data_IF_828466866088
#
_entry.id   IF_828466866088
#
_cell.length_a   1.000
_cell.length_b   1.000
_cell.length_c   1.000
_cell.angle_alpha   90.00
_cell.angle_beta   90.00
_cell.angle_gamma   90.00
#
_symmetry.space_group_name_H-M   'P 1'
#
loop_
_entity.id
_entity.type
_entity.pdbx_description
1 polymer ?
#
# COMPACT_ATOMS: atom_id res chain seq x y z
N UNK A 1 -27.78 -7.70 -49.19
CA UNK A 1 -26.42 -7.64 -48.69
C UNK A 1 -25.94 -6.33 -47.30
N UNK A 2 -26.07 -5.05 -47.34
CA UNK A 2 -26.26 -3.57 -46.78
C UNK A 2 -26.98 -4.19 -45.36
N UNK A 3 -28.09 -4.17 -45.14
CA UNK A 3 -29.02 -5.32 -43.75
C UNK A 3 -27.98 -5.65 -43.11
N UNK A 4 -27.66 -6.85 -43.80
CA UNK A 4 -27.05 -7.85 -42.91
C UNK A 4 -25.79 -7.04 -42.46
N UNK A 5 -25.58 -6.25 -42.86
CA UNK A 5 -23.57 -6.03 -42.64
C UNK A 5 -24.23 -4.92 -41.12
N UNK A 6 -25.26 -4.32 -41.46
CA UNK A 6 -25.90 -2.87 -40.46
C UNK A 6 -26.58 -4.10 -39.17
N UNK A 7 -26.91 -5.19 -39.49
CA UNK A 7 -27.47 -5.89 -38.49
C UNK A 7 -26.24 -6.38 -37.49
N UNK A 8 -25.24 -6.85 -37.92
CA UNK A 8 -23.87 -7.44 -37.41
C UNK A 8 -23.65 -6.47 -36.55
N UNK A 9 -23.10 -4.99 -37.58
CA UNK A 9 -22.44 -4.02 -36.56
C UNK A 9 -23.34 -3.73 -35.24
N UNK A 10 -24.68 -3.76 -35.11
CA UNK A 10 -25.06 -3.50 -33.99
C UNK A 10 -25.25 -4.22 -33.17
N UNK A 11 -24.92 -5.28 -33.78
CA UNK A 11 -24.57 -6.86 -32.27
C UNK A 11 -23.64 -6.64 -32.31
N UNK A 12 -22.83 -6.52 -32.77
CA UNK A 12 -21.44 -5.77 -32.19
C UNK A 12 -21.17 -5.17 -31.16
N UNK A 13 -22.04 -3.97 -31.60
CA UNK A 13 -21.51 -2.50 -30.63
C UNK A 13 -22.52 -3.38 -28.84
N UNK A 14 -24.04 -3.78 -29.36
CA UNK A 14 -25.00 -4.52 -28.34
C UNK A 14 -23.84 -5.35 -27.26
N UNK A 15 -22.96 -6.33 -28.04
CA UNK A 15 -22.33 -7.21 -27.06
C UNK A 15 -20.58 -6.67 -26.59
N UNK A 16 -20.34 -5.57 -27.50
CA UNK A 16 -19.43 -5.07 -26.69
C UNK A 16 -19.74 -3.76 -25.13
N UNK A 17 -20.71 -3.17 -25.28
CA UNK A 17 -21.71 -2.49 -24.35
C UNK A 17 -22.32 -3.85 -22.87
N UNK A 18 -22.68 -4.55 -23.61
CA UNK A 18 -23.18 -5.38 -22.47
C UNK A 18 -21.39 -6.02 -21.57
N UNK A 19 -20.51 -6.17 -22.41
CA UNK A 19 -19.69 -6.92 -21.81
C UNK A 19 -18.67 -5.71 -20.85
N UNK A 20 -19.00 -3.99 -21.66
CA UNK A 20 -18.50 -3.12 -20.67
C UNK A 20 -19.24 -2.82 -19.84
N UNK A 21 -20.68 -3.10 -19.27
CA UNK A 21 -21.51 -3.06 -18.40
C UNK A 21 -20.79 -4.21 -17.26
N UNK A 22 -20.88 -5.54 -17.47
CA UNK A 22 -20.00 -6.48 -16.84
C UNK A 22 -18.51 -5.85 -16.31
N UNK A 23 -18.16 -5.76 -17.40
CA UNK A 23 -16.70 -5.23 -16.55
C UNK A 23 -16.44 -3.68 -15.61
N UNK A 24 -17.44 -3.18 -15.94
CA UNK A 24 -17.84 -1.86 -15.06
C UNK A 24 -18.36 -1.95 -13.43
N UNK A 25 -18.89 -3.13 -13.22
CA UNK A 25 -19.27 -3.61 -11.88
C UNK A 25 -18.14 -3.79 -10.95
N UNK A 26 -18.03 -3.43 -9.92
CA UNK A 26 -17.25 -3.23 -8.47
C UNK A 26 -17.16 -5.33 -8.35
N UNK A 27 -16.63 -5.66 -7.97
CA UNK A 27 -16.07 -7.22 -7.52
C UNK A 27 -16.46 -7.14 -6.01
N UNK A 28 -17.49 -7.93 -5.31
CA UNK A 28 -17.70 -8.22 -4.05
C UNK A 28 -16.98 -9.68 -3.46
N UNK A 29 -16.32 -9.02 -2.34
CA UNK A 29 -15.30 -10.00 -1.78
C UNK A 29 -15.81 -10.99 -1.41
N UNK A 30 -15.54 -12.22 -0.77
CA UNK A 30 -16.05 -13.06 0.74
C UNK A 30 -16.49 -12.33 1.81
N UNK A 31 -15.80 -11.15 1.99
CA UNK A 31 -16.15 -10.96 3.58
C UNK A 31 -17.37 -9.71 3.41
N UNK A 32 -17.76 -9.70 2.28
CA UNK A 32 -18.92 -8.71 2.25
C UNK A 32 -18.42 -6.77 1.24
N UNK A 33 -16.91 -6.82 1.20
CA UNK A 33 -16.69 -5.86 0.71
C UNK A 33 -16.51 -6.01 -0.81
N UNK A 34 -16.73 -4.67 -1.07
CA UNK A 34 -15.76 -4.04 -2.71
C UNK A 34 -14.48 -3.39 -2.92
N UNK A 35 -14.37 -4.44 -4.06
CA UNK A 35 -12.66 -4.23 -5.21
C UNK A 35 -13.50 -3.61 -6.07
N UNK A 36 -12.03 -2.90 -6.44
CA UNK A 36 -12.53 -1.87 -7.99
C UNK A 36 -12.73 -2.80 -8.75
N UNK A 37 -13.99 -2.12 -10.06
CA UNK A 37 -14.54 -2.92 -11.45
C UNK A 37 -13.20 -3.69 -11.80
N UNK A 38 -13.01 -4.69 -12.39
CA UNK A 38 -12.30 -5.09 -13.52
C UNK A 38 -11.66 -4.38 -14.50
N UNK A 39 -12.33 -3.11 -15.00
CA UNK A 39 -12.15 -1.53 -16.03
C UNK A 39 -11.66 -1.24 -15.26
N UNK A 40 -12.49 -0.52 -14.09
CA UNK A 40 -11.15 0.40 -13.45
C UNK A 40 -9.68 -0.41 -13.04
N UNK A 41 -9.74 -1.63 -12.69
CA UNK A 41 -8.39 -2.03 -12.10
C UNK A 41 -7.50 -2.27 -14.09
N UNK A 42 -7.81 -2.37 -15.10
CA UNK A 42 -7.19 -2.50 -16.25
C UNK A 42 -6.64 -0.74 -16.41
N UNK A 43 -7.27 -0.04 -15.82
CA UNK A 43 -7.00 1.17 -16.36
C UNK A 43 -6.45 2.30 -15.06
N UNK A 44 -6.07 1.55 -14.54
CA UNK A 44 -6.06 2.26 -12.90
C UNK A 44 -4.65 1.57 -12.16
N UNK A 45 -4.42 0.35 -12.23
CA UNK A 45 -3.07 -0.37 -12.36
C UNK A 45 -2.12 -0.70 -13.06
N UNK A 46 -1.52 -1.22 -12.64
CA UNK A 46 -0.61 -1.99 -13.91
C UNK A 46 0.65 -3.62 -13.11
N UNK A 47 0.55 -4.60 -13.91
CA UNK A 47 0.97 -5.37 -13.59
C UNK A 47 2.89 -5.63 -13.66
N UNK A 48 3.62 -4.61 -14.02
CA UNK A 48 4.94 -4.29 -13.56
C UNK A 48 4.87 -2.69 -13.65
N UNK A 49 5.79 -2.36 -12.51
CA UNK A 49 6.09 -0.96 -12.04
C UNK A 49 7.11 -0.67 -13.27
N UNK A 50 7.61 0.24 -13.12
CA UNK A 50 8.98 1.26 -13.74
C UNK A 50 10.10 1.00 -13.15
N UNK A 51 10.16 0.03 -11.75
CA UNK A 51 11.03 0.25 -10.74
C UNK A 51 12.76 0.30 -11.85
N UNK A 52 13.45 0.70 -11.26
CA UNK A 52 14.70 0.54 -12.04
C UNK A 52 15.71 0.02 -10.94
N UNK A 53 16.69 -0.63 -10.89
CA UNK A 53 17.67 -1.36 -10.19
C UNK A 53 18.59 -0.64 -9.98
N UNK A 54 18.96 1.06 -9.56
CA UNK A 54 19.91 1.71 -9.23
C UNK A 54 20.84 1.22 -8.35
N UNK A 55 21.67 1.15 -9.15
CA UNK A 55 22.85 0.95 -7.55
C UNK A 55 23.26 2.31 -6.78
N UNK A 56 22.99 2.45 -5.55
CA UNK A 56 23.15 3.36 -4.85
C UNK A 56 24.89 3.23 -3.87
N UNK A 57 25.34 4.20 -4.01
CA UNK A 57 26.30 4.26 -2.60
C UNK A 57 25.23 3.75 -1.40
N UNK A 58 26.25 2.50 -1.21
CA UNK A 58 25.24 2.61 0.63
C UNK A 58 25.54 3.34 1.81
N UNK A 59 24.64 3.10 2.32
CA UNK A 59 24.47 3.81 3.84
C UNK A 59 25.44 3.03 4.35
N UNK A 60 26.33 3.67 4.78
CA UNK A 60 27.11 3.14 6.35
C UNK A 60 26.64 3.54 7.26
N UNK A 61 26.49 4.51 7.98
CA UNK A 61 25.63 5.29 8.79
C UNK A 61 24.84 4.68 9.97
N UNK A 62 25.43 5.29 11.33
CA UNK A 62 24.88 4.43 12.02
C UNK A 62 22.98 4.40 12.18
N UNK A 63 22.42 5.65 11.75
CA UNK A 63 21.43 5.53 11.63
C UNK A 63 20.74 4.90 9.94
N UNK A 64 20.53 3.81 9.88
CA UNK A 64 20.47 2.81 8.93
C UNK A 64 19.21 2.28 9.15
N UNK A 65 17.83 2.02 10.14
CA UNK A 65 16.63 1.95 9.79
C UNK A 65 16.09 2.98 9.49
N UNK A 66 14.63 2.15 9.14
CA UNK A 66 13.64 2.89 8.80
C UNK A 66 12.62 2.77 9.70
N UNK A 67 11.81 3.26 10.56
CA UNK A 67 10.13 2.71 10.92
C UNK A 67 9.17 2.80 10.12
N UNK A 68 8.79 1.78 9.84
CA UNK A 68 7.60 1.87 8.71
C UNK A 68 6.35 1.75 9.13
N UNK A 69 5.07 2.74 9.32
CA UNK A 69 4.03 2.67 10.17
C UNK A 69 3.22 1.95 8.70
N UNK A 70 2.31 0.76 9.26
CA UNK A 70 1.38 0.56 8.30
C UNK A 70 0.13 0.16 8.57
N UNK A 71 -1.54 0.72 7.70
CA UNK A 71 -2.21 0.18 8.23
C UNK A 71 -2.46 -0.87 8.16
N UNK A 72 -3.44 -1.89 9.54
CA UNK A 72 -3.97 -2.94 9.49
C UNK A 72 -5.37 -2.99 9.29
N UNK A 73 -5.79 -1.62 8.80
CA UNK A 73 -7.67 -1.55 8.28
C UNK A 73 -8.23 -2.39 6.90
N UNK A 74 -8.53 -3.01 6.95
CA UNK A 74 -9.50 -3.89 5.61
C UNK A 74 -10.29 -3.65 4.64
N UNK A 75 -11.46 -2.76 5.49
CA UNK A 75 -12.12 -1.89 4.82
C UNK A 75 -12.66 -0.92 5.28
N UNK A 76 -12.86 0.09 3.79
CA UNK A 76 -13.25 1.36 4.29
C UNK A 76 -14.82 1.51 4.11
N UNK A 77 -15.68 1.99 5.35
CA UNK A 77 -16.93 2.14 4.88
C UNK A 77 -16.86 3.64 4.09
N UNK A 78 -18.10 3.24 2.98
CA UNK A 78 -18.55 4.19 1.98
C UNK A 78 -19.50 4.81 2.34
N UNK A 79 -19.73 6.33 1.80
CA UNK A 79 -21.06 7.12 2.24
C UNK A 79 -22.48 6.40 2.04
N UNK A 80 -22.19 5.26 1.11
CA UNK A 80 -23.76 4.13 0.59
C UNK A 80 -23.58 3.25 1.74
N UNK A 81 -23.08 3.07 2.95
CA UNK A 81 -23.41 1.61 3.65
C UNK A 81 -22.62 0.94 3.11
N UNK A 82 -21.77 0.44 1.88
CA UNK A 82 -20.94 -0.57 1.89
C UNK A 82 -19.33 -0.17 2.15
N UNK A 83 -18.64 -1.30 2.45
CA UNK A 83 -17.29 -1.64 2.72
C UNK A 83 -16.67 -1.28 1.04
N UNK A 84 -15.27 -0.93 1.32
CA UNK A 84 -14.25 -0.78 0.24
C UNK A 84 -13.28 -1.75 0.67
N UNK A 85 -12.95 -2.82 -0.04
CA UNK A 85 -11.72 -3.51 0.35
C UNK A 85 -10.77 -2.63 -0.28
N UNK A 86 -9.54 -2.64 1.27
CA UNK A 86 -8.53 -1.30 1.33
C UNK A 86 -8.03 -1.87 2.19
N UNK A 87 -6.59 -1.23 1.65
CA UNK A 87 -5.37 -1.65 3.11
C UNK A 87 -4.24 -0.35 2.12
N UNK A 88 -2.93 -1.04 2.41
CA UNK A 88 -1.61 0.05 1.82
C UNK A 88 -1.58 -0.82 0.41
N UNK A 89 -0.94 0.86 -0.24
CA UNK A 89 -0.96 0.21 -1.90
C UNK A 89 0.35 -0.40 -2.10
N UNK A 90 0.45 -1.60 -2.32
CA UNK A 90 1.38 -2.56 -3.06
C UNK A 90 2.67 -1.57 -3.29
N UNK A 91 2.42 -1.07 -4.56
CA UNK A 91 3.56 -0.29 -5.09
C UNK A 91 4.21 1.19 -4.27
N UNK A 92 2.90 1.63 -3.67
CA UNK A 92 3.75 2.67 -2.80
C UNK A 92 4.21 2.61 -1.78
N UNK A 93 4.11 0.97 -1.14
CA UNK A 93 5.05 0.63 -0.12
C UNK A 93 6.07 -0.12 -0.19
N UNK A 94 6.00 -0.76 -1.36
CA UNK A 94 7.45 -1.98 -1.82
C UNK A 94 8.37 -1.07 -2.68
N UNK A 95 7.75 -0.16 -3.72
CA UNK A 95 9.02 0.45 -4.79
C UNK A 95 9.45 1.25 -3.83
N UNK A 96 9.18 2.06 -2.64
CA UNK A 96 10.41 2.97 -1.89
C UNK A 96 11.08 1.87 -1.08
N UNK A 97 10.43 0.68 -0.46
CA UNK A 97 11.26 0.33 0.42
C UNK A 97 12.43 -0.52 -0.44
N UNK A 98 12.12 -1.13 -1.94
CA UNK A 98 13.16 -1.78 -3.02
C UNK A 98 14.42 -0.49 -2.53
N UNK A 99 14.35 0.66 -3.32
CA UNK A 99 15.29 2.35 -3.27
C UNK A 99 15.72 2.40 -1.94
N UNK A 100 14.88 2.30 -0.97
CA UNK A 100 15.90 2.42 0.43
C UNK A 100 16.78 1.30 0.97
N UNK A 101 16.01 -0.08 0.64
CA UNK A 101 17.19 -1.38 0.96
C UNK A 101 17.80 -1.18 0.33
N UNK A 102 18.15 -1.13 -1.29
CA UNK A 102 19.47 -0.87 -2.17
C UNK A 102 20.38 0.24 -1.69
N UNK A 103 19.60 1.40 -0.99
CA UNK A 103 20.38 2.37 -0.36
C UNK A 103 21.25 1.86 1.09
N UNK A 104 21.07 0.61 1.69
CA UNK A 104 21.75 0.26 2.79
C UNK A 104 20.84 0.48 3.86
N UNK A 105 19.26 0.88 2.96
CA UNK A 105 18.40 0.64 4.99
C UNK A 105 17.47 -0.36 5.41
N UNK A 106 17.57 -0.59 6.20
CA UNK A 106 16.20 -2.29 7.23
C UNK A 106 15.32 -1.29 7.28
N UNK A 107 14.10 -2.00 7.73
CA UNK A 107 13.00 -1.64 7.99
C UNK A 107 12.46 -2.24 9.54
N UNK A 108 11.85 -1.28 10.42
CA UNK A 108 11.11 -2.02 11.67
C UNK A 108 9.64 -1.80 11.28
N UNK A 109 8.57 -2.93 11.17
CA UNK A 109 7.41 -2.61 10.62
C UNK A 109 6.66 -2.42 11.89
N UNK A 110 5.75 -1.66 11.96
CA UNK A 110 4.86 -1.72 12.81
C UNK A 110 3.15 -1.35 12.09
N UNK A 111 2.33 -1.82 12.86
CA UNK A 111 0.92 -1.20 12.79
C UNK A 111 0.67 -0.95 14.48
N UNK A 112 -0.82 0.02 13.91
CA UNK A 112 -1.21 0.52 15.33
C UNK A 112 -1.44 -0.30 16.47
N UNK A 113 -2.04 -1.41 16.39
CA UNK A 113 -2.07 -2.88 17.19
C UNK A 113 -1.67 -4.11 17.02
N UNK A 114 -0.78 -4.01 16.34
CA UNK A 114 0.14 -5.03 16.23
C UNK A 114 -0.73 -6.69 14.91
N UNK A 115 -1.63 -5.70 14.74
CA UNK A 115 -2.59 -7.09 13.87
C UNK A 115 -1.61 -6.90 12.21
N UNK A 116 -1.74 -8.14 11.78
CA UNK A 116 -1.08 -8.21 10.13
C UNK A 116 -1.22 -7.00 9.42
N UNK A 117 -0.47 -6.47 8.37
CA UNK A 117 -0.35 -5.72 7.53
C UNK A 117 -1.42 -5.73 6.27
N UNK A 118 -2.06 -5.20 6.16
CA UNK A 118 -3.26 -4.62 5.04
C UNK A 118 -2.53 -4.49 3.39
N UNK A 119 -2.62 -5.46 2.89
CA UNK A 119 -2.44 -5.20 1.20
C UNK A 119 -3.36 -4.49 0.10
N UNK A 120 -3.67 -3.61 -0.29
CA UNK A 120 -4.76 -3.91 -1.30
C UNK A 120 -4.24 -4.45 -2.53
N UNK A 121 -4.66 -5.89 -2.48
CA UNK A 121 -4.31 -7.06 -3.22
C UNK A 121 -4.87 -6.93 -4.47
N UNK A 122 -5.67 -6.17 -5.12
CA UNK A 122 -6.32 -5.72 -6.38
C UNK A 122 -5.34 -5.06 -6.95
N UNK A 123 -4.61 -3.99 -6.30
CA UNK A 123 -3.46 -3.09 -6.88
C UNK A 123 -1.78 -3.50 -6.86
N UNK A 124 -1.85 -5.07 -6.35
CA UNK A 124 -0.08 -6.05 -6.37
C UNK A 124 0.56 -5.90 -8.31
N UNK A 125 1.25 -5.67 -8.06
CA UNK A 125 1.80 -5.83 -9.65
C UNK A 125 2.55 -7.41 -9.74
N UNK A 126 1.61 -7.97 -10.10
CA UNK A 126 1.45 -9.67 -10.60
C UNK A 126 2.49 -9.92 -11.17
N UNK A 127 3.37 -9.21 -11.86
CA UNK A 127 4.13 -9.86 -12.90
C UNK A 127 6.02 -8.89 -12.79
N UNK A 128 5.95 -7.64 -11.99
CA UNK A 128 7.03 -7.24 -11.10
C UNK A 128 7.69 -8.39 -10.13
N UNK A 129 9.22 -9.11 -10.59
CA UNK A 129 9.61 -9.60 -9.94
C UNK A 129 10.16 -9.04 -8.76
N UNK A 130 10.78 -7.50 -8.60
CA UNK A 130 11.50 -6.88 -7.46
C UNK A 130 10.29 -7.17 -6.44
N UNK A 131 9.32 -6.35 -6.69
CA UNK A 131 8.08 -6.54 -5.72
C UNK A 131 7.71 -7.82 -5.21
N UNK A 132 7.57 -8.53 -5.85
CA UNK A 132 7.40 -9.84 -5.42
C UNK A 132 8.26 -10.05 -4.48
N UNK A 133 9.56 -10.19 -4.95
CA UNK A 133 10.83 -10.50 -3.82
C UNK A 133 11.14 -9.54 -2.43
N UNK A 134 10.72 -8.64 -2.76
CA UNK A 134 10.52 -7.68 -1.31
C UNK A 134 9.28 -7.67 -0.60
N UNK A 135 8.11 -7.80 -1.17
CA UNK A 135 6.90 -8.79 -0.32
C UNK A 135 7.15 -9.69 0.14
N UNK A 136 8.00 -11.39 -0.42
CA UNK A 136 8.34 -12.15 0.33
C UNK A 136 9.32 -12.40 1.32
N UNK A 137 10.81 -11.33 1.12
CA UNK A 137 11.28 -11.02 1.98
C UNK A 137 10.75 -10.77 3.80
N UNK A 138 9.55 -9.79 3.63
CA UNK A 138 9.21 -9.37 4.52
C UNK A 138 7.95 -9.74 5.38
N UNK A 139 7.78 -11.07 4.13
CA UNK A 139 5.89 -11.56 4.35
C UNK A 139 5.70 -11.26 6.12
N UNK A 140 6.98 -12.59 6.46
CA UNK A 140 6.63 -12.94 8.07
C UNK A 140 6.82 -11.31 8.84
N UNK A 141 7.53 -10.28 8.87
CA UNK A 141 7.10 -8.89 9.36
C UNK A 141 5.70 -8.45 9.02
N UNK A 142 4.99 -8.40 7.60
CA UNK A 142 3.86 -8.20 7.45
C UNK A 142 2.85 -8.86 7.99
N UNK A 143 3.04 -10.50 8.32
CA UNK A 143 1.93 -10.70 9.08
C UNK A 143 2.01 -10.81 10.80
N UNK A 144 3.22 -10.52 11.17
CA UNK A 144 3.43 -10.66 12.68
C UNK A 144 3.73 -9.10 12.92
N UNK A 145 3.55 -8.04 12.31
CA UNK A 145 4.44 -7.09 13.02
C UNK A 145 4.39 -6.22 14.26
N UNK A 146 5.27 -5.08 14.79
CA UNK A 146 5.15 -5.05 16.03
C UNK A 146 4.11 -4.31 16.07
N UNK A 147 4.04 -4.18 16.99
CA UNK A 147 2.76 -3.02 18.00
C UNK A 147 3.66 -1.90 18.34
N UNK A 148 3.12 -0.46 17.39
CA UNK A 148 3.36 0.76 18.02
C UNK A 148 3.64 1.52 19.06
N UNK A 149 2.98 0.81 20.06
CA UNK A 149 2.91 1.51 21.53
C UNK A 149 4.25 0.48 22.00
N UNK A 150 4.56 -0.71 21.63
CA UNK A 150 5.41 -1.82 22.04
C UNK A 150 6.89 -1.02 21.49
N UNK A 151 6.97 -0.46 20.03
CA UNK A 151 7.94 0.26 19.47
C UNK A 151 8.27 1.17 20.42
N UNK A 152 7.44 2.51 20.45
CA UNK A 152 7.51 3.66 21.56
C UNK A 152 7.76 3.09 23.02
N UNK A 153 7.83 2.53 23.48
CA UNK A 153 8.18 2.03 24.77
C UNK A 153 9.49 1.28 24.62
N UNK A 154 9.94 0.69 23.42
CA UNK A 154 11.14 -0.37 23.79
C UNK A 154 12.24 0.96 23.09
N UNK A 155 12.41 1.94 22.38
CA UNK A 155 12.97 2.33 20.98
C UNK A 155 13.03 3.82 21.00
N UNK A 156 11.82 4.55 21.76
CA UNK A 156 12.30 5.98 21.68
C UNK A 156 13.17 6.83 22.54
N UNK A 157 13.58 6.01 23.95
CA UNK A 157 14.73 6.52 24.36
C UNK A 157 16.09 6.24 23.88
N UNK A 158 16.10 4.48 23.79
CA UNK A 158 17.45 4.01 23.61
C UNK A 158 18.01 3.90 22.21
N UNK A 159 17.18 3.59 20.93
CA UNK A 159 17.59 3.44 19.50
C UNK A 159 17.47 4.70 18.92
N UNK A 160 19.11 5.00 18.42
CA UNK A 160 19.45 6.04 17.47
C UNK A 160 19.50 5.72 16.67
N UNK A 161 19.16 4.31 16.28
CA UNK A 161 19.45 4.05 14.66
C UNK A 161 18.48 3.88 13.36
N UNK A 162 17.54 4.98 13.60
CA UNK A 162 16.62 5.66 13.02
C UNK A 162 17.43 6.46 12.02
N UNK A 163 17.02 6.31 11.06
CA UNK A 163 16.98 7.58 10.14
C UNK A 163 15.84 8.26 9.48
N UNK A 164 15.01 7.74 9.38
CA UNK A 164 13.24 7.64 8.57
C UNK A 164 12.24 7.20 9.77
N UNK A 165 10.91 7.90 9.35
CA UNK A 165 9.76 7.41 9.75
C UNK A 165 8.98 7.01 8.32
N UNK A 166 8.90 6.37 7.81
CA UNK A 166 7.79 6.29 6.51
C UNK A 166 6.28 5.61 6.90
N UNK A 167 5.54 6.40 6.26
CA UNK A 167 3.57 6.46 6.21
C UNK A 167 3.34 6.02 4.67
N UNK A 168 3.56 4.65 3.95
CA UNK A 168 2.75 5.02 3.01
C UNK A 168 1.60 4.84 2.29
N UNK A 169 1.29 5.15 1.42
CA UNK A 169 -0.21 5.56 0.72
C UNK A 169 -1.07 3.79 1.06
N UNK A 170 -2.37 4.23 0.12
CA UNK A 170 -3.38 3.27 -0.19
C UNK A 170 -4.62 3.87 0.99
N UNK A 171 -5.59 3.74 0.41
CA UNK A 171 -7.10 3.89 1.03
C UNK A 171 -6.89 3.46 2.43
N UNK A 172 -6.49 2.54 3.06
CA UNK A 172 -6.58 2.01 4.09
C UNK A 172 -5.81 3.20 5.60
N UNK A 173 -4.83 4.08 4.44
CA UNK A 173 -3.99 4.75 5.36
C UNK A 173 -4.67 6.31 5.94
N UNK A 174 -5.48 6.30 5.24
CA UNK A 174 -7.03 7.18 5.98
C UNK A 174 -7.87 6.73 6.78
N UNK A 175 -6.83 6.07 7.31
CA UNK A 175 -8.48 4.92 8.95
C UNK A 175 -7.66 4.66 9.55
N UNK A 176 -7.57 5.08 11.00
CA UNK A 176 -6.65 4.64 12.09
C UNK A 176 -5.36 5.09 12.39
N UNK A 177 -4.92 5.35 11.19
CA UNK A 177 -3.62 6.17 10.87
C UNK A 177 -4.02 7.26 11.36
N UNK A 178 -4.54 8.25 11.36
CA UNK A 178 -4.85 9.51 11.36
C UNK A 178 -5.47 9.67 12.75
N UNK A 179 -6.11 9.02 13.30
CA UNK A 179 -6.74 9.30 14.77
C UNK A 179 -6.15 8.55 15.55
N UNK A 180 -4.72 7.84 15.33
CA UNK A 180 -3.79 7.08 16.05
C UNK A 180 -2.73 7.94 16.81
N UNK A 181 -3.25 8.03 18.09
CA UNK A 181 -2.28 9.40 19.15
C UNK A 181 -0.46 8.48 19.41
N UNK A 182 -0.31 7.06 19.01
CA UNK A 182 0.49 6.73 18.59
C UNK A 182 1.54 7.02 17.58
N UNK A 183 0.42 7.23 16.57
CA UNK A 183 0.84 7.36 15.47
C UNK A 183 1.66 8.66 15.21
N UNK A 184 0.94 9.93 16.05
CA UNK A 184 0.96 10.98 16.14
C UNK A 184 2.28 11.44 16.85
N UNK A 185 2.33 10.62 18.12
CA UNK A 185 3.58 10.36 18.83
C UNK A 185 5.22 9.75 17.95
N UNK A 186 4.89 8.96 16.86
CA UNK A 186 6.36 8.35 16.50
C UNK A 186 6.83 9.16 15.15
N UNK A 187 5.44 10.21 14.52
CA UNK A 187 5.77 11.55 14.19
C UNK A 187 6.40 12.70 14.48
N UNK A 188 6.08 12.97 15.95
CA UNK A 188 7.22 14.09 16.52
C UNK A 188 8.69 13.32 17.48
N UNK A 189 8.11 12.38 17.64
CA UNK A 189 9.50 11.67 18.27
C UNK A 189 10.91 11.56 16.87
N UNK A 190 10.14 11.81 15.21
CA UNK A 190 11.22 12.00 14.26
C UNK A 190 11.21 13.06 14.01
N UNK A 191 10.40 14.13 14.42
CA UNK A 191 10.73 15.34 14.23
C UNK A 191 11.54 15.89 15.32
N UNK A 192 11.88 15.44 16.34
CA UNK A 192 12.36 16.19 17.91
C UNK A 192 13.72 15.54 17.88
N UNK A 193 13.89 14.63 16.90
CA UNK A 193 15.24 13.99 16.47
C UNK A 193 16.34 13.96 15.36
N UNK A 194 15.53 15.09 14.31
CA UNK A 194 15.91 15.58 13.14
C UNK A 194 16.19 14.05 12.20
N UNK A 195 14.92 13.06 12.12
CA UNK A 195 14.74 12.25 11.61
C UNK A 195 14.24 12.17 10.28
N UNK A 196 14.31 12.23 8.99
CA UNK A 196 12.99 12.44 7.20
C UNK A 196 11.97 12.04 7.92
N UNK A 197 10.96 12.29 7.39
CA UNK A 197 9.64 11.71 7.72
C UNK A 197 8.88 11.48 6.38
N UNK A 198 8.73 10.55 5.51
CA UNK A 198 8.56 9.97 4.32
C UNK A 198 7.14 9.50 4.16
N UNK A 199 6.40 10.25 3.49
CA UNK A 199 5.12 10.01 3.23
C UNK A 199 4.89 10.00 1.75
N UNK A 200 3.94 9.00 1.25
CA UNK A 200 3.04 9.08 0.19
C UNK A 200 1.64 9.08 -0.29
N UNK A 201 1.04 8.90 -1.18
CA UNK A 201 -0.42 9.55 -1.43
C UNK A 201 -1.18 9.94 -0.28
N UNK A 202 -1.97 8.74 0.44
CA UNK A 202 -2.68 9.16 1.56
C UNK A 202 -1.94 8.89 2.86
N UNK A 203 -0.87 8.56 2.52
CA UNK A 203 -0.09 8.53 3.73
C UNK A 203 -0.06 9.90 4.68
N UNK A 204 0.56 11.38 3.89
CA UNK A 204 -0.08 12.73 4.40
C UNK A 204 -1.14 12.66 5.45
N UNK A 205 -2.04 12.23 5.37
CA UNK A 205 -3.08 12.37 6.56
C UNK A 205 -2.89 11.46 7.64
N UNK A 206 -1.83 11.10 8.03
CA UNK A 206 -1.33 10.51 9.32
C UNK A 206 -0.93 11.47 10.38
#
# INVERSE_FOLDING_TARGET
MIKKILIGIVSLFALAFVAIYFMSKPKLEDDGSYSPSSLALSLGTVSVTDFEDIVYDKYEGERSKVLVIFTEQKNLEMKNGKLFSTGNHPIEALVPMLHLKNAGFDFEIVTPTGKPVVFEMWAFPNEDENVKAIYKEYESNFKQPKKLTDFISDSFESDSSYAAVFVPGGHGAMIGIPEDRNVAKALNWAHDRDLFTITLCHGPGA
#
